data_IF_394858298285
#
_entry.id   IF_394858298285
#
_cell.length_a   1.000
_cell.length_b   1.000
_cell.length_c   1.000
_cell.angle_alpha   90.00
_cell.angle_beta   90.00
_cell.angle_gamma   90.00
#
_symmetry.space_group_name_H-M   'P 1'
#
loop_
_entity.id
_entity.type
_entity.pdbx_description
1 polymer ?
#
# COMPACT_ATOMS: atom_id res chain seq x y z
N UNK A 1 -24.92 -10.89 7.25
CA UNK A 1 -24.26 -9.56 6.76
C UNK A 1 -25.64 -8.64 6.97
N UNK A 2 -25.82 -7.55 7.69
CA UNK A 2 -26.42 -6.16 7.18
C UNK A 2 -25.89 -5.14 6.02
N UNK A 3 -26.85 -4.95 5.10
CA UNK A 3 -26.30 -3.76 4.61
C UNK A 3 -27.49 -2.81 4.76
N UNK A 4 -26.91 -1.14 4.57
CA UNK A 4 -27.54 -0.27 4.68
C UNK A 4 -27.24 1.00 3.41
N UNK A 5 -27.31 1.36 2.01
CA UNK A 5 -27.46 2.09 1.38
C UNK A 5 -28.25 3.08 1.37
N UNK A 6 -28.88 3.11 2.67
CA UNK A 6 -29.77 4.07 3.32
C UNK A 6 -31.16 4.65 1.67
N UNK A 7 -31.53 3.95 0.74
CA UNK A 7 -31.95 4.24 -0.67
C UNK A 7 -33.42 4.30 -0.49
N UNK A 8 -34.02 3.73 0.77
CA UNK A 8 -35.27 4.44 1.48
C UNK A 8 -35.48 5.65 1.89
N UNK A 9 -34.03 6.19 2.33
CA UNK A 9 -34.65 7.43 3.04
C UNK A 9 -35.52 8.25 1.60
N UNK A 10 -37.08 9.21 1.94
CA UNK A 10 -37.42 9.84 1.37
C UNK A 10 -36.76 11.49 1.37
N UNK A 11 -36.79 11.68 -0.42
CA UNK A 11 -35.89 12.68 -0.94
C UNK A 11 -36.50 13.98 -0.56
N UNK A 12 -36.12 14.96 0.82
CA UNK A 12 -36.18 15.90 1.44
C UNK A 12 -35.49 16.01 2.54
N UNK A 13 -34.83 17.79 2.53
CA UNK A 13 -34.13 18.32 3.92
C UNK A 13 -34.99 17.29 5.02
N UNK A 14 -34.75 16.50 5.90
CA UNK A 14 -35.23 15.83 7.24
C UNK A 14 -35.28 16.27 8.32
N UNK A 15 -36.25 17.21 8.69
CA UNK A 15 -36.02 17.70 10.10
C UNK A 15 -36.58 16.06 10.41
N UNK A 16 -35.62 15.49 10.85
CA UNK A 16 -36.53 14.12 12.28
C UNK A 16 -36.73 14.55 13.63
N UNK A 17 -37.72 15.29 13.75
CA UNK A 17 -38.76 15.65 14.96
C UNK A 17 -38.24 14.14 15.74
N UNK A 18 -38.61 13.09 14.64
CA UNK A 18 -39.11 11.97 15.35
C UNK A 18 -38.62 10.62 14.67
N UNK A 19 -38.42 9.78 15.53
CA UNK A 19 -37.74 8.33 14.86
C UNK A 19 -38.42 7.98 13.26
N UNK A 20 -37.32 7.33 12.22
CA UNK A 20 -38.18 6.89 11.91
C UNK A 20 -37.36 5.29 11.14
N UNK A 21 -37.97 4.52 10.69
CA UNK A 21 -37.76 3.35 9.84
C UNK A 21 -36.84 3.13 8.75
N UNK A 22 -35.43 2.95 8.77
CA UNK A 22 -35.32 3.19 7.33
C UNK A 22 -33.97 1.84 6.50
N UNK A 23 -34.77 0.83 5.92
CA UNK A 23 -34.59 -0.06 5.68
C UNK A 23 -34.86 -0.97 6.54
N UNK A 24 -33.59 -1.53 6.99
CA UNK A 24 -32.99 -2.66 8.27
C UNK A 24 -32.95 -2.07 9.69
N UNK A 25 -32.79 -0.32 9.17
CA UNK A 25 -32.65 0.12 10.40
C UNK A 25 -33.84 0.44 11.66
N UNK A 26 -34.00 -0.14 12.96
CA UNK A 26 -35.00 0.21 13.67
C UNK A 26 -35.46 1.64 13.88
N UNK A 27 -34.24 2.49 14.24
CA UNK A 27 -34.73 3.78 14.11
C UNK A 27 -33.25 4.51 13.80
N UNK A 28 -33.88 5.59 12.87
CA UNK A 28 -33.08 6.91 12.74
C UNK A 28 -33.80 8.10 13.19
N UNK A 29 -32.33 8.62 14.23
CA UNK A 29 -32.82 9.91 14.91
C UNK A 29 -32.08 11.22 13.93
N UNK A 30 -32.37 12.57 13.91
CA UNK A 30 -31.46 13.35 14.03
C UNK A 30 -31.52 14.32 14.68
N UNK A 31 -30.77 14.99 15.11
CA UNK A 31 -30.66 16.00 16.32
C UNK A 31 -29.39 17.04 15.50
N UNK A 32 -29.88 18.52 16.12
CA UNK A 32 -29.01 19.65 16.23
C UNK A 32 -28.98 20.31 16.51
N UNK A 33 -28.19 21.20 17.47
CA UNK A 33 -28.48 22.53 18.07
C UNK A 33 -27.66 23.71 16.86
N UNK A 34 -27.38 23.24 15.73
CA UNK A 34 -26.72 24.13 15.16
C UNK A 34 -27.76 24.98 14.13
N UNK A 35 -27.37 26.60 14.26
CA UNK A 35 -28.37 27.46 12.77
C UNK A 35 -28.12 26.55 11.57
N UNK A 36 -29.04 26.59 10.97
CA UNK A 36 -29.04 25.92 10.10
C UNK A 36 -28.51 24.74 9.34
N UNK A 37 -28.12 23.58 10.31
CA UNK A 37 -27.85 22.48 10.33
C UNK A 37 -28.69 21.36 9.68
N UNK A 38 -28.59 20.49 8.80
CA UNK A 38 -29.71 20.12 8.46
C UNK A 38 -28.82 18.13 7.56
N UNK A 39 -29.87 17.62 7.63
CA UNK A 39 -29.71 16.13 7.58
C UNK A 39 -30.30 15.90 5.68
N UNK A 40 -29.17 15.57 4.81
CA UNK A 40 -29.45 15.88 3.45
C UNK A 40 -29.15 14.51 2.69
N UNK A 41 -29.20 14.08 1.58
CA UNK A 41 -29.35 12.91 0.74
C UNK A 41 -28.97 13.41 -1.00
N UNK A 42 -28.95 14.32 -1.42
CA UNK A 42 -28.27 15.58 -2.49
C UNK A 42 -27.16 15.68 -2.46
N UNK A 43 -26.45 16.40 -1.39
CA UNK A 43 -25.07 17.71 -1.15
C UNK A 43 -23.83 16.54 -1.96
N UNK A 44 -24.22 15.46 -2.40
CA UNK A 44 -23.02 14.60 -2.83
C UNK A 44 -23.52 12.70 -3.30
N UNK A 45 -22.59 12.89 -4.86
CA UNK A 45 -23.31 11.55 -5.00
C UNK A 45 -23.07 10.63 -4.48
N UNK A 46 -23.57 9.67 -3.58
CA UNK A 46 -23.63 8.41 -3.82
C UNK A 46 -22.19 7.71 -3.71
N UNK A 47 -21.85 7.05 -2.64
CA UNK A 47 -20.44 5.88 -2.91
C UNK A 47 -21.56 4.77 -3.69
N UNK A 48 -22.40 4.39 -3.20
CA UNK A 48 -22.98 3.44 -4.41
C UNK A 48 -24.52 3.79 -4.41
N UNK A 49 -25.34 3.14 -5.09
CA UNK A 49 -26.55 3.45 -5.57
C UNK A 49 -26.91 5.31 -5.87
N UNK A 50 -27.80 5.10 -4.93
CA UNK A 50 -28.42 6.87 -5.63
C UNK A 50 -28.61 7.36 -4.10
N UNK A 51 -27.97 7.40 -2.75
CA UNK A 51 -28.59 7.90 -1.49
C UNK A 51 -27.45 7.66 -0.65
N UNK A 52 -27.25 8.83 -0.05
CA UNK A 52 -26.22 8.39 0.99
C UNK A 52 -26.66 9.57 2.09
N UNK A 53 -25.92 9.52 3.31
CA UNK A 53 -26.95 10.04 4.65
C UNK A 53 -25.56 11.35 4.58
N UNK A 54 -26.25 12.61 4.60
CA UNK A 54 -25.11 13.42 4.65
C UNK A 54 -25.55 14.55 5.66
N UNK A 55 -24.64 14.99 6.83
CA UNK A 55 -24.57 15.92 7.56
C UNK A 55 -24.00 17.24 7.38
N UNK A 56 -25.05 18.26 6.74
CA UNK A 56 -24.63 19.37 6.10
C UNK A 56 -24.57 20.39 7.13
N UNK A 57 -23.41 21.39 7.61
CA UNK A 57 -23.25 21.90 8.55
C UNK A 57 -23.43 23.71 7.87
N UNK A 58 -23.90 24.59 8.40
CA UNK A 58 -24.79 26.00 7.98
C UNK A 58 -24.32 27.14 9.01
N UNK A 59 -23.75 26.79 10.01
CA UNK A 59 -23.12 27.75 11.32
C UNK A 59 -22.45 26.99 12.47
N UNK A 60 -22.49 27.41 13.27
CA UNK A 60 -22.00 26.74 15.15
C UNK A 60 -22.41 26.03 15.21
N UNK A 61 -22.41 24.77 15.74
CA UNK A 61 -23.04 24.14 16.56
C UNK A 61 -22.47 22.44 16.48
N UNK A 62 -23.27 21.29 17.17
CA UNK A 62 -23.27 20.13 16.41
C UNK A 62 -24.61 19.64 16.20
N UNK A 63 -24.32 18.47 15.03
CA UNK A 63 -25.31 17.93 14.78
C UNK A 63 -24.85 16.37 14.13
N UNK A 64 -26.14 15.54 14.56
CA UNK A 64 -25.87 13.85 14.40
C UNK A 64 -26.67 13.44 14.12
N UNK A 65 -26.77 12.03 13.21
CA UNK A 65 -27.44 11.13 13.09
C UNK A 65 -27.52 9.87 13.94
N UNK A 66 -28.24 9.30 14.67
CA UNK A 66 -28.39 8.09 15.12
C UNK A 66 -28.91 6.91 14.95
N UNK A 67 -28.12 6.25 14.38
CA UNK A 67 -28.85 5.01 13.95
C UNK A 67 -29.25 3.79 14.22
N UNK A 68 -29.93 3.12 14.72
CA UNK A 68 -30.65 2.12 16.01
C UNK A 68 -30.81 0.68 15.00
N UNK A 69 -29.74 0.01 15.54
CA UNK A 69 -30.03 -1.37 15.20
C UNK A 69 -30.08 -2.52 16.07
N UNK A 70 -31.08 -3.46 15.56
CA UNK A 70 -31.11 -4.62 16.63
C UNK A 70 -30.09 -5.83 16.52
N UNK A 71 -29.32 -5.70 17.63
CA UNK A 71 -27.94 -7.00 17.58
C UNK A 71 -28.33 -7.54 18.78
N UNK A 72 -29.70 -7.81 19.37
CA UNK A 72 -30.05 -8.26 20.52
C UNK A 72 -29.62 -10.13 19.70
N UNK A 73 -29.32 -10.32 19.40
CA UNK A 73 -28.78 -11.59 19.03
C UNK A 73 -27.32 -11.98 19.27
N UNK A 74 -26.95 -10.86 19.33
CA UNK A 74 -25.30 -11.32 18.94
C UNK A 74 -24.76 -10.94 20.60
N UNK A 75 -23.68 -11.35 20.95
CA UNK A 75 -22.52 -10.45 21.90
C UNK A 75 -21.02 -10.27 21.75
N UNK A 76 -21.19 -9.06 21.69
CA UNK A 76 -19.29 -8.53 21.54
C UNK A 76 -18.98 -9.24 22.44
N UNK A 77 -19.05 -10.30 23.55
CA UNK A 77 -18.02 -11.62 23.77
C UNK A 77 -17.85 -12.77 22.86
N UNK A 78 -18.81 -13.20 22.63
CA UNK A 78 -18.66 -14.76 21.52
C UNK A 78 -18.82 -14.42 20.30
N UNK A 79 -19.35 -13.39 19.53
CA UNK A 79 -19.16 -12.81 18.59
C UNK A 79 -18.44 -12.11 18.12
N UNK A 80 -17.77 -11.81 16.58
CA UNK A 80 -16.96 -11.46 15.94
C UNK A 80 -17.81 -10.41 15.06
N UNK A 81 -18.17 -9.39 15.14
CA UNK A 81 -19.31 -8.21 14.45
C UNK A 81 -18.35 -7.24 14.12
N UNK A 82 -18.14 -6.90 12.84
CA UNK A 82 -17.25 -5.52 12.28
C UNK A 82 -18.45 -4.70 11.64
N UNK A 83 -17.83 -3.29 11.35
CA UNK A 83 -18.38 -2.06 11.07
C UNK A 83 -17.52 -1.80 9.90
N UNK A 84 -18.48 -2.14 8.46
CA UNK A 84 -18.00 -1.28 7.10
C UNK A 84 -18.64 -0.11 7.08
N UNK A 85 -18.12 1.28 6.49
CA UNK A 85 -18.86 1.97 5.94
C UNK A 85 -18.15 3.46 5.18
N UNK A 86 -18.95 3.51 4.24
CA UNK A 86 -18.01 4.74 3.47
C UNK A 86 -18.34 6.21 3.65
N UNK A 87 -17.25 6.23 3.87
CA UNK A 87 -17.19 8.01 4.65
C UNK A 87 -16.38 9.25 3.20
N UNK A 88 -17.24 10.45 4.01
CA UNK A 88 -16.83 11.55 2.50
C UNK A 88 -16.90 12.64 3.11
N UNK A 89 -15.74 13.63 2.87
CA UNK A 89 -16.09 14.76 3.92
C UNK A 89 -15.42 15.96 3.04
N UNK A 90 -15.89 17.06 2.71
CA UNK A 90 -15.70 18.22 2.38
C UNK A 90 -15.10 19.24 3.24
N UNK A 91 -14.62 19.40 4.31
CA UNK A 91 -14.20 20.30 5.06
C UNK A 91 -12.70 20.31 4.88
N UNK A 92 -12.63 21.68 4.70
CA UNK A 92 -11.25 22.93 4.15
C UNK A 92 -10.26 22.64 5.28
N UNK A 93 -10.71 22.64 6.62
CA UNK A 93 -9.79 22.97 7.59
C UNK A 93 -10.05 22.61 8.89
N UNK A 94 -8.87 22.23 9.85
CA UNK A 94 -8.52 21.17 10.86
C UNK A 94 -9.21 21.69 12.02
N UNK A 95 -10.25 22.71 12.37
CA UNK A 95 -10.64 22.73 13.53
C UNK A 95 -11.93 22.36 13.87
N UNK A 96 -12.55 21.49 13.16
CA UNK A 96 -13.72 21.05 13.83
C UNK A 96 -13.66 19.44 13.03
N UNK A 97 -14.39 18.92 14.16
CA UNK A 97 -14.27 17.68 14.25
C UNK A 97 -15.59 16.81 13.63
N UNK A 98 -15.65 15.89 12.57
CA UNK A 98 -16.27 14.88 12.13
C UNK A 98 -15.88 13.45 13.00
N UNK A 99 -16.82 12.83 13.37
CA UNK A 99 -16.67 11.64 14.52
C UNK A 99 -17.99 10.44 13.80
N UNK A 100 -17.36 9.26 14.35
CA UNK A 100 -18.30 8.23 14.25
C UNK A 100 -18.01 7.41 15.54
N UNK A 101 -19.02 6.93 15.72
CA UNK A 101 -19.32 6.53 17.32
C UNK A 101 -20.30 5.69 17.63
N UNK A 102 -19.66 4.31 18.62
CA UNK A 102 -20.63 3.35 18.81
C UNK A 102 -21.55 3.12 20.28
N UNK A 103 -22.64 3.04 20.71
CA UNK A 103 -22.94 2.57 22.31
C UNK A 103 -23.30 0.60 22.04
N UNK A 104 -23.18 0.12 22.59
CA UNK A 104 -23.99 -1.02 22.85
C UNK A 104 -25.37 -0.94 23.22
N UNK A 105 -26.08 -0.12 24.25
CA UNK A 105 -27.56 -0.15 24.38
C UNK A 105 -27.64 1.61 24.84
N UNK A 106 -28.92 1.78 23.76
CA UNK A 106 -29.40 2.93 24.23
C UNK A 106 -30.64 3.11 25.39
N UNK A 107 -31.22 1.69 25.33
CA UNK A 107 -32.26 1.44 26.46
C UNK A 107 -31.46 1.53 28.03
N UNK A 108 -30.13 1.27 28.41
CA UNK A 108 -29.18 1.36 29.30
C UNK A 108 -28.49 2.20 29.60
N UNK A 109 -29.06 3.34 28.82
CA UNK A 109 -28.06 4.60 28.19
C UNK A 109 -26.34 4.57 28.86
N UNK A 110 -26.05 3.37 28.13
CA UNK A 110 -24.75 3.25 27.53
C UNK A 110 -24.23 4.26 26.53
N UNK A 111 -22.10 5.21 27.47
CA UNK A 111 -22.01 6.11 26.90
C UNK A 111 -21.37 5.54 25.29
N UNK A 112 -21.51 6.48 25.03
CA UNK A 112 -21.16 6.31 23.26
C UNK A 112 -19.23 6.35 23.54
N UNK A 113 -18.85 5.32 22.69
CA UNK A 113 -17.07 5.37 22.54
C UNK A 113 -17.03 5.29 21.13
N UNK A 114 -15.84 6.41 21.01
CA UNK A 114 -15.19 6.84 19.60
C UNK A 114 -14.47 5.36 18.84
N UNK A 115 -15.49 5.86 17.42
CA UNK A 115 -15.16 4.60 16.44
C UNK A 115 -13.82 5.62 15.52
N UNK A 116 -14.42 6.68 15.25
CA UNK A 116 -13.56 7.55 14.90
C UNK A 116 -13.42 9.29 14.69
N UNK A 117 -12.45 9.86 15.04
CA UNK A 117 -12.32 11.30 15.23
C UNK A 117 -11.02 11.65 14.38
N UNK A 118 -11.79 12.12 13.01
CA UNK A 118 -10.56 12.86 12.55
C UNK A 118 -10.39 14.33 12.42
N UNK A 119 -9.17 14.47 12.12
CA UNK A 119 -8.87 16.11 12.42
C UNK A 119 -8.12 16.56 10.86
N UNK A 120 -7.97 15.90 10.05
CA UNK A 120 -6.79 16.21 8.97
C UNK A 120 -7.16 14.71 8.47
N UNK A 121 -7.57 14.78 6.95
CA UNK A 121 -7.08 13.84 5.62
C UNK A 121 -7.83 13.07 4.83
N UNK A 122 -9.56 13.30 5.42
CA UNK A 122 -10.41 12.88 4.23
C UNK A 122 -10.81 13.90 3.14
N UNK A 123 -10.46 13.32 1.92
CA UNK A 123 -10.07 13.93 0.74
C UNK A 123 -11.95 14.25 0.25
N UNK A 124 -11.85 14.99 -1.13
CA UNK A 124 -13.44 15.19 -1.41
C UNK A 124 -13.39 14.20 -2.25
N UNK A 125 -13.05 12.73 -1.54
CA UNK A 125 -13.85 11.58 -2.10
C UNK A 125 -14.21 10.55 -0.97
N UNK A 126 -14.58 9.47 -1.53
CA UNK A 126 -14.68 8.30 -0.72
C UNK A 126 -14.12 7.74 -0.33
N UNK A 127 -13.83 7.40 1.67
CA UNK A 127 -12.75 6.56 1.90
C UNK A 127 -13.55 5.50 2.79
N UNK A 128 -13.17 4.01 2.63
CA UNK A 128 -13.96 3.07 3.35
C UNK A 128 -13.47 3.14 4.79
N UNK A 129 -14.00 3.17 5.86
CA UNK A 129 -13.94 2.50 7.01
C UNK A 129 -14.23 1.40 7.95
N UNK A 130 -13.12 0.76 8.18
CA UNK A 130 -13.43 -0.94 8.60
C UNK A 130 -13.44 -0.90 10.30
N UNK A 131 -14.00 -1.43 10.98
CA UNK A 131 -13.51 -1.79 12.49
C UNK A 131 -14.17 -2.90 13.12
N UNK A 132 -13.55 -3.42 13.97
CA UNK A 132 -13.88 -4.41 14.99
C UNK A 132 -15.03 -4.00 16.07
N UNK A 133 -16.33 -4.13 15.81
CA UNK A 133 -17.25 -3.50 16.91
C UNK A 133 -17.42 -4.53 18.18
N UNK A 134 -17.38 -5.62 18.11
CA UNK A 134 -17.07 -6.69 19.09
C UNK A 134 -16.04 -6.39 20.34
N UNK A 135 -14.74 -6.03 19.75
CA UNK A 135 -13.54 -6.11 20.36
C UNK A 135 -13.45 -4.56 20.98
N UNK A 136 -14.26 -3.59 20.25
CA UNK A 136 -14.33 -2.32 20.85
C UNK A 136 -15.16 -1.99 21.93
N UNK A 137 -16.62 -2.81 21.76
CA UNK A 137 -17.75 -2.78 22.67
C UNK A 137 -17.17 -3.53 24.09
N UNK A 138 -16.56 -4.83 23.96
CA UNK A 138 -16.18 -5.59 24.74
C UNK A 138 -15.00 -4.60 25.81
N UNK A 139 -14.23 -4.26 24.78
CA UNK A 139 -13.35 -3.54 25.75
C UNK A 139 -13.63 -1.99 26.60
N UNK A 140 -14.77 -1.79 25.98
CA UNK A 140 -15.69 -0.53 26.41
C UNK A 140 -16.56 -1.29 27.69
N UNK A 141 -16.41 -2.72 27.89
CA UNK A 141 -17.24 -3.67 29.12
C UNK A 141 -18.26 -3.52 28.30
N UNK A 142 -19.21 -3.04 27.60
CA UNK A 142 -20.12 -3.17 26.52
C UNK A 142 -20.94 -4.31 26.01
N UNK A 143 -21.77 -5.01 25.52
CA UNK A 143 -22.68 -5.81 24.85
C UNK A 143 -23.93 -5.15 24.22
N UNK A 144 -23.81 -5.78 23.23
CA UNK A 144 -24.93 -5.42 21.84
C UNK A 144 -26.26 -5.21 22.49
N UNK A 145 -27.46 -5.13 22.22
CA UNK A 145 -28.51 -4.99 22.68
C UNK A 145 -29.88 -4.48 21.05
N UNK A 146 -31.15 -4.88 21.50
CA UNK A 146 -31.76 -4.04 20.55
C UNK A 146 -31.97 -2.89 20.26
N UNK A 147 -31.59 -1.90 20.90
CA UNK A 147 -30.79 -0.61 20.77
C UNK A 147 -29.53 -0.33 20.63
N UNK A 148 -28.77 -0.83 20.11
CA UNK A 148 -27.29 -0.69 19.43
C UNK A 148 -27.05 0.56 18.43
N UNK A 149 -26.47 1.53 19.01
CA UNK A 149 -26.98 2.86 18.23
C UNK A 149 -25.27 2.98 17.22
N UNK A 150 -25.13 3.40 16.21
CA UNK A 150 -24.10 3.76 15.51
C UNK A 150 -24.50 5.11 15.29
N UNK A 151 -23.74 6.46 16.15
CA UNK A 151 -23.78 8.08 16.04
C UNK A 151 -22.43 8.49 14.94
N UNK A 152 -23.38 9.60 13.48
CA UNK A 152 -22.50 10.09 13.40
C UNK A 152 -22.63 11.56 13.14
N UNK A 153 -21.23 12.02 13.80
CA UNK A 153 -21.57 13.00 14.49
C UNK A 153 -20.92 14.11 13.72
N UNK A 154 -21.21 15.77 13.36
CA UNK A 154 -20.21 17.05 12.63
C UNK A 154 -20.11 18.37 13.64
N UNK A 155 -19.37 18.51 13.63
CA UNK A 155 -19.57 20.02 14.50
C UNK A 155 -19.45 20.71 13.70
N UNK A 156 -20.19 21.81 13.16
CA UNK A 156 -20.08 23.07 12.73
C UNK A 156 -19.45 24.19 13.01
N UNK A 157 -19.00 24.85 11.76
CA UNK A 157 -18.23 26.38 11.52
C UNK A 157 -18.57 27.02 11.55
N UNK A 158 -18.09 28.20 11.99
CA UNK A 158 -18.73 30.08 11.88
C UNK A 158 -18.51 29.89 10.29
N UNK A 159 -18.19 29.37 9.84
CA UNK A 159 -17.44 29.59 8.18
C UNK A 159 -19.06 30.23 7.40
N UNK A 160 -18.69 30.97 6.65
CA UNK A 160 -19.47 31.31 5.62
C UNK A 160 -20.27 30.16 4.30
N UNK A 161 -19.18 28.82 4.24
CA UNK A 161 -19.35 27.28 3.51
C UNK A 161 -20.24 26.77 4.65
N UNK A 162 -21.17 26.03 3.54
CA UNK A 162 -21.70 24.63 3.54
C UNK A 162 -20.45 23.54 3.77
N UNK A 163 -20.42 23.05 5.13
CA UNK A 163 -18.83 21.64 5.09
C UNK A 163 -20.04 20.33 4.94
N UNK A 164 -19.94 19.03 4.57
CA UNK A 164 -20.49 18.26 4.33
C UNK A 164 -19.71 17.10 4.93
N UNK A 165 -20.58 16.22 5.47
CA UNK A 165 -20.17 15.12 6.08
C UNK A 165 -20.94 14.11 5.75
N UNK A 166 -20.76 12.72 4.68
CA UNK A 166 -21.31 11.72 4.48
C UNK A 166 -21.17 10.30 4.76
N UNK A 167 -22.03 9.71 5.20
CA UNK A 167 -21.64 8.26 5.11
C UNK A 167 -22.47 7.34 3.60
N UNK A 168 -22.07 6.44 3.66
CA UNK A 168 -23.06 5.81 2.78
C UNK A 168 -22.32 4.18 2.89
N UNK A 169 -23.48 3.30 2.09
CA UNK A 169 -22.40 1.63 2.49
C UNK A 169 -22.41 1.13 3.89
N UNK A 170 -23.11 1.58 4.76
CA UNK A 170 -23.27 0.68 6.29
C UNK A 170 -23.40 -0.56 6.03
N UNK A 171 -22.07 -1.44 6.08
CA UNK A 171 -22.32 -2.52 6.40
C UNK A 171 -21.81 -3.46 7.38
N UNK A 172 -22.56 -4.64 8.38
CA UNK A 172 -22.31 -4.83 9.73
C UNK A 172 -22.25 -6.16 9.07
N UNK A 173 -20.92 -7.00 9.34
CA UNK A 173 -21.12 -8.27 9.10
C UNK A 173 -20.28 -9.30 10.24
N UNK A 174 -20.94 -10.69 10.33
CA UNK A 174 -20.75 -11.09 11.28
C UNK A 174 -19.89 -12.07 10.84
N UNK A 175 -18.88 -12.54 11.57
CA UNK A 175 -17.46 -13.33 11.29
C UNK A 175 -17.22 -14.31 11.93
N UNK A 176 -18.04 -15.45 11.29
CA UNK A 176 -17.98 -16.65 12.04
C UNK A 176 -16.18 -17.80 11.79
N UNK A 177 -15.92 -17.78 10.78
CA UNK A 177 -14.28 -17.93 10.65
C UNK A 177 -13.88 -16.75 9.59
N UNK A 178 -12.70 -16.26 10.27
CA UNK A 178 -12.09 -15.18 9.45
C UNK A 178 -10.77 -15.48 10.18
N UNK A 179 -9.40 -15.89 9.22
CA UNK A 179 -8.33 -15.14 9.58
C UNK A 179 -7.52 -14.44 8.88
N UNK A 180 -6.96 -13.26 9.34
CA UNK A 180 -6.42 -11.88 8.97
C UNK A 180 -5.19 -12.31 8.80
N UNK A 181 -4.16 -12.55 7.59
CA UNK A 181 -2.98 -11.85 7.43
C UNK A 181 -2.45 -10.75 7.70
N UNK A 182 -1.50 -10.47 9.13
CA UNK A 182 -1.01 -9.41 10.06
C UNK A 182 0.35 -8.75 9.14
N UNK A 183 1.38 -9.71 9.09
CA UNK A 183 2.21 -9.17 8.22
C UNK A 183 3.40 -10.75 8.23
N UNK A 184 4.18 -9.70 7.05
CA UNK A 184 5.06 -10.95 6.13
C UNK A 184 6.97 -10.29 6.60
N UNK A 185 7.49 -11.30 7.64
CA UNK A 185 9.02 -10.90 7.77
C UNK A 185 9.53 -11.60 6.78
N UNK A 186 10.86 -11.11 6.85
CA UNK A 186 11.76 -11.82 5.62
C UNK A 186 11.98 -11.23 4.50
N UNK A 187 11.35 -9.85 4.46
CA UNK A 187 12.04 -9.23 2.85
C UNK A 187 12.63 -8.21 2.93
N UNK A 188 13.86 -8.52 3.65
CA UNK A 188 14.68 -7.71 3.50
C UNK A 188 16.09 -8.07 2.12
N UNK A 189 16.92 -6.92 1.59
CA UNK A 189 17.73 -7.62 0.69
C UNK A 189 18.53 -8.86 1.15
N UNK A 190 19.10 -9.44 0.18
CA UNK A 190 19.92 -10.72 0.07
C UNK A 190 21.00 -10.24 -0.87
N UNK A 191 22.29 -10.96 -0.10
CA UNK A 191 23.39 -11.12 -0.97
C UNK A 191 23.64 -12.76 -1.55
N UNK A 192 23.94 -12.92 -2.94
CA UNK A 192 23.98 -14.13 -3.45
C UNK A 192 23.01 -15.29 -2.49
N UNK A 193 21.94 -15.08 -1.99
CA UNK A 193 21.20 -16.27 -1.77
C UNK A 193 20.88 -17.14 -2.41
N UNK A 194 20.95 -18.31 -2.08
CA UNK A 194 19.84 -19.23 -3.10
C UNK A 194 18.67 -19.74 -2.73
N UNK A 195 18.41 -19.12 -1.22
CA UNK A 195 17.00 -19.68 -0.90
C UNK A 195 16.93 -18.47 0.27
N UNK A 196 15.45 -18.35 0.50
CA UNK A 196 15.33 -16.91 1.67
C UNK A 196 14.13 -17.73 2.80
N UNK A 197 14.40 -17.26 3.87
CA UNK A 197 13.04 -17.63 4.74
C UNK A 197 12.38 -16.59 5.24
N UNK A 198 10.87 -16.94 4.69
CA UNK A 198 9.53 -15.82 5.28
C UNK A 198 9.21 -16.00 6.68
N UNK A 199 8.35 -15.59 7.73
CA UNK A 199 7.83 -15.68 8.68
C UNK A 199 6.62 -14.60 8.61
N UNK A 200 5.06 -15.75 8.00
CA UNK A 200 3.93 -15.17 8.49
C UNK A 200 3.36 -15.13 9.52
N UNK A 201 2.99 -13.78 10.14
CA UNK A 201 2.09 -14.10 11.06
C UNK A 201 0.44 -13.41 10.52
N UNK A 202 -0.59 -14.69 11.25
CA UNK A 202 -1.93 -14.38 10.81
C UNK A 202 -2.65 -14.81 12.29
N UNK A 203 -3.75 -14.40 12.49
CA UNK A 203 -4.71 -13.83 13.47
C UNK A 203 -6.04 -14.29 13.12
N UNK A 204 -6.90 -15.55 13.91
CA UNK A 204 -8.26 -15.30 14.12
C UNK A 204 -9.30 -14.89 14.36
N UNK A 205 -9.63 -13.57 13.75
CA UNK A 205 -10.46 -12.58 13.73
C UNK A 205 -11.87 -13.03 13.83
N UNK A 206 -12.36 -14.24 13.54
CA UNK A 206 -13.96 -14.68 13.32
C UNK A 206 -13.72 -15.62 15.05
N UNK A 207 -15.45 -15.77 15.15
CA UNK A 207 -15.80 -16.60 16.23
C UNK A 207 -15.73 -18.04 16.55
N UNK A 208 -15.50 -18.38 15.51
CA UNK A 208 -15.25 -19.87 15.32
C UNK A 208 -13.59 -20.30 15.37
N UNK A 209 -13.00 -21.56 16.34
CA UNK A 209 -12.08 -22.24 16.01
C UNK A 209 -11.53 -22.24 14.51
N UNK A 210 -10.68 -22.14 14.59
CA UNK A 210 -10.08 -22.81 13.11
C UNK A 210 -8.74 -23.59 12.97
N UNK A 211 -8.94 -24.82 12.69
CA UNK A 211 -7.77 -26.14 12.66
C UNK A 211 -6.63 -25.75 11.53
N UNK A 212 -6.91 -25.86 10.21
CA UNK A 212 -6.07 -26.21 9.12
C UNK A 212 -6.52 -24.72 8.22
N UNK A 213 -5.36 -23.52 8.71
CA UNK A 213 -5.54 -22.76 6.86
C UNK A 213 -4.16 -23.07 6.16
N UNK A 214 -4.63 -23.60 5.05
CA UNK A 214 -3.43 -23.67 3.76
C UNK A 214 -2.87 -22.41 3.06
N UNK A 215 -1.84 -21.98 3.18
CA UNK A 215 -1.26 -20.68 2.75
C UNK A 215 -0.21 -20.84 2.06
N UNK A 216 -0.48 -19.92 0.77
CA UNK A 216 0.87 -20.24 -0.38
C UNK A 216 1.36 -18.79 0.00
N UNK A 217 2.89 -18.99 -0.17
CA UNK A 217 3.60 -18.12 -0.62
C UNK A 217 4.25 -18.06 -2.19
N UNK A 218 4.28 -16.98 -3.24
CA UNK A 218 4.86 -16.51 -4.45
C UNK A 218 6.14 -15.66 -3.97
N UNK A 219 6.86 -16.05 -5.01
CA UNK A 219 7.86 -15.05 -5.34
C UNK A 219 8.00 -15.54 -7.13
N UNK A 220 7.95 -13.91 -7.43
CA UNK A 220 7.94 -13.37 -8.96
C UNK A 220 9.25 -12.51 -8.99
N UNK A 221 10.50 -13.17 -9.49
CA UNK A 221 11.43 -12.54 -9.90
C UNK A 221 11.20 -11.16 -11.29
N UNK A 222 12.47 -10.55 -11.23
CA UNK A 222 11.71 -9.05 -12.35
C UNK A 222 11.69 -10.26 -13.78
N UNK A 223 12.46 -11.14 -13.87
CA UNK A 223 12.31 -11.96 -15.42
C UNK A 223 11.21 -12.53 -15.17
N UNK A 224 10.51 -12.67 -14.55
CA UNK A 224 8.92 -13.25 -14.67
C UNK A 224 9.04 -14.69 -14.20
N UNK A 225 10.30 -15.59 -13.25
CA UNK A 225 10.10 -16.80 -13.05
C UNK A 225 9.48 -16.53 -11.55
N UNK A 226 8.51 -17.33 -12.06
CA UNK A 226 7.88 -17.65 -10.13
C UNK A 226 8.14 -19.17 -10.06
N UNK A 227 8.14 -18.92 -7.83
CA UNK A 227 8.48 -19.95 -7.45
C UNK A 227 6.86 -19.81 -6.40
N UNK A 228 6.27 -21.04 -6.28
CA UNK A 228 5.12 -20.61 -5.23
C UNK A 228 6.21 -22.13 -3.92
N UNK A 229 5.12 -22.03 -2.60
CA UNK A 229 5.54 -22.95 -1.76
C UNK A 229 3.67 -22.73 -0.86
N UNK A 230 3.37 -23.91 -0.51
CA UNK A 230 1.80 -23.86 -0.14
C UNK A 230 2.19 -25.05 1.40
N UNK A 231 2.21 -23.80 2.28
CA UNK A 231 2.24 -24.70 3.81
C UNK A 231 1.27 -24.67 4.39
N UNK A 232 0.73 -24.72 5.81
CA UNK A 232 -0.42 -25.19 6.53
C UNK A 232 -0.60 -24.67 7.97
N UNK A 233 -0.89 -23.60 8.26
CA UNK A 233 -0.60 -23.30 9.25
C UNK A 233 -1.93 -23.95 10.31
N UNK A 234 -0.85 -24.91 11.23
CA UNK A 234 -1.97 -25.74 12.15
C UNK A 234 -2.66 -25.10 13.70
N UNK A 235 -3.74 -25.36 13.55
CA UNK A 235 -4.32 -25.21 15.10
C UNK A 235 -4.14 -25.96 15.99
N UNK A 236 -5.41 -25.79 17.01
CA UNK A 236 -6.35 -25.00 17.19
C UNK A 236 -5.97 -23.41 16.98
N UNK A 237 -6.87 -22.29 16.58
CA UNK A 237 -7.10 -21.32 16.43
C UNK A 237 -8.12 -20.86 16.78
N UNK A 238 -8.09 -20.50 18.44
CA UNK A 238 -9.34 -20.07 18.73
C UNK A 238 -9.50 -18.37 18.84
N UNK A 239 -10.38 -17.56 18.77
CA UNK A 239 -11.38 -16.65 18.39
C UNK A 239 -10.19 -15.84 19.05
N UNK A 240 -9.29 -14.52 18.60
CA UNK A 240 -8.50 -13.21 18.93
C UNK A 240 -6.91 -14.32 18.95
N UNK A 241 -6.57 -16.03 18.55
CA UNK A 241 -5.53 -16.71 18.95
C UNK A 241 -4.47 -15.99 17.82
N UNK A 242 -3.36 -15.46 18.08
CA UNK A 242 -2.22 -15.25 16.87
C UNK A 242 -1.27 -16.13 16.99
N UNK A 243 -0.93 -16.39 15.60
CA UNK A 243 -0.34 -17.97 15.20
C UNK A 243 1.15 -17.16 13.89
N UNK A 244 1.88 -17.90 13.96
CA UNK A 244 3.19 -17.71 12.83
C UNK A 244 3.52 -19.20 12.15
N UNK A 245 3.39 -18.91 10.50
CA UNK A 245 4.05 -19.65 9.32
C UNK A 245 5.51 -19.30 8.94
N UNK A 246 6.53 -20.50 9.57
CA UNK A 246 7.64 -20.30 8.78
C UNK A 246 7.74 -20.78 7.01
N UNK A 247 7.76 -20.01 6.08
CA UNK A 247 8.26 -20.82 4.91
C UNK A 247 9.82 -21.37 4.77
N UNK A 248 10.52 -21.99 5.14
CA UNK A 248 11.76 -22.16 4.90
C UNK A 248 12.79 -22.59 3.87
N UNK A 249 13.55 -21.93 3.46
CA UNK A 249 14.93 -22.17 2.81
C UNK A 249 13.35 -22.14 0.93
N UNK A 250 12.76 -21.32 0.73
CA UNK A 250 12.53 -20.73 -0.51
C UNK A 250 13.33 -20.60 -1.26
N UNK A 251 13.39 -21.42 -2.54
CA UNK A 251 14.17 -21.35 -3.47
C UNK A 251 14.47 -19.77 -4.18
N UNK A 252 15.17 -19.48 -4.35
CA UNK A 252 15.56 -18.47 -5.39
C UNK A 252 16.33 -18.26 -6.58
N UNK A 253 15.09 -17.93 -7.54
CA UNK A 253 15.49 -18.25 -9.23
C UNK A 253 17.08 -17.84 -9.60
N UNK A 254 17.81 -16.47 -9.03
CA UNK A 254 18.52 -15.66 -9.74
C UNK A 254 18.90 -14.73 -8.61
N UNK A 255 19.78 -13.86 -8.86
CA UNK A 255 20.27 -12.80 -8.03
C UNK A 255 19.65 -11.81 -8.58
N UNK A 256 18.36 -11.25 -8.72
CA UNK A 256 17.25 -10.17 -9.26
C UNK A 256 16.33 -9.76 -8.05
N UNK A 257 15.55 -8.87 -8.05
CA UNK A 257 14.47 -8.55 -7.52
C UNK A 257 13.80 -9.30 -7.60
N UNK A 258 12.75 -9.33 -6.36
CA UNK A 258 11.31 -10.19 -6.24
C UNK A 258 10.07 -9.35 -5.79
N UNK A 259 9.13 -9.27 -5.79
CA UNK A 259 8.10 -9.24 -5.55
C UNK A 259 7.65 -10.62 -4.79
N UNK A 260 7.01 -10.42 -3.69
CA UNK A 260 6.64 -11.68 -2.91
C UNK A 260 5.00 -11.08 -2.69
N UNK A 261 3.99 -12.20 -2.59
CA UNK A 261 2.98 -12.07 -2.42
C UNK A 261 2.68 -13.65 -1.63
N UNK A 262 1.63 -13.34 -0.37
CA UNK A 262 1.11 -14.67 0.61
C UNK A 262 -0.45 -14.29 0.47
N UNK A 263 -0.94 -15.38 0.53
CA UNK A 263 -2.31 -15.60 0.63
C UNK A 263 -3.10 -16.78 1.50
N UNK A 264 -3.64 -17.05 2.04
CA UNK A 264 -4.96 -18.19 2.49
C UNK A 264 -5.72 -18.72 1.21
N UNK A 265 -6.01 -19.65 1.43
CA UNK A 265 -7.29 -20.42 0.68
C UNK A 265 -8.12 -21.13 1.86
N UNK A 266 -8.54 -20.94 2.68
CA UNK A 266 -9.52 -20.60 3.95
C UNK A 266 -10.95 -20.27 3.42
N UNK A 267 -12.20 -20.76 2.87
CA UNK A 267 -13.40 -19.96 2.75
C UNK A 267 -13.68 -19.55 4.26
N UNK A 268 -13.62 -18.27 4.00
CA UNK A 268 -13.65 -17.62 5.40
C UNK A 268 -14.59 -16.06 5.07
N UNK A 269 -15.05 -15.68 5.95
CA UNK A 269 -16.19 -14.45 5.89
C UNK A 269 -15.62 -13.06 5.31
N UNK A 270 -14.37 -12.79 5.05
CA UNK A 270 -13.44 -11.38 4.97
C UNK A 270 -12.71 -11.41 3.96
N UNK A 271 -12.39 -11.84 2.88
CA UNK A 271 -12.06 -11.83 1.62
C UNK A 271 -10.73 -10.93 1.69
N UNK A 272 -11.00 -9.58 1.95
CA UNK A 272 -10.25 -8.36 2.37
C UNK A 272 -8.70 -8.29 3.13
N UNK A 273 -8.70 -9.39 4.00
CA UNK A 273 -7.60 -9.76 4.97
C UNK A 273 -6.57 -10.59 4.86
N UNK A 274 -7.13 -11.40 3.37
CA UNK A 274 -7.04 -12.79 2.82
C UNK A 274 -5.49 -12.90 2.34
N UNK A 275 -4.97 -11.49 2.40
CA UNK A 275 -3.82 -11.70 0.88
C UNK A 275 -2.76 -10.67 1.92
N UNK A 276 -1.31 -10.36 1.90
CA UNK A 276 -0.24 -9.39 1.71
C UNK A 276 0.17 -9.40 0.49
N UNK A 277 -0.05 -8.66 -0.01
CA UNK A 277 0.83 -8.42 -1.55
C UNK A 277 1.16 -7.21 -1.64
N UNK A 278 2.31 -7.59 -3.07
CA UNK A 278 3.54 -6.82 -3.73
C UNK A 278 4.44 -6.78 -2.52
N UNK A 279 5.01 -6.89 -1.42
CA UNK A 279 5.99 -6.80 -0.94
C UNK A 279 7.06 -7.46 -1.96
N UNK A 280 8.49 -6.46 -1.23
CA UNK A 280 9.78 -6.52 -2.20
C UNK A 280 11.20 -7.08 -1.71
N UNK A 281 12.06 -7.47 -2.37
CA UNK A 281 13.26 -7.18 -1.52
C UNK A 281 14.11 -7.91 -2.98
N UNK A 282 15.46 -7.67 -2.95
CA UNK A 282 16.38 -7.43 -3.64
C UNK A 282 17.38 -8.69 -3.24
N UNK A 283 17.55 -9.48 -3.94
CA UNK A 283 19.01 -10.79 -3.99
C UNK A 283 19.85 -9.98 -4.81
N UNK A 284 21.10 -9.62 -4.44
CA UNK A 284 22.20 -8.97 -4.94
C UNK A 284 23.57 -9.77 -5.09
N UNK A 285 24.11 -9.82 -6.69
CA UNK A 285 25.10 -10.56 -6.62
C UNK A 285 26.56 -9.80 -5.92
N UNK A 286 27.43 -10.72 -5.49
CA UNK A 286 28.41 -10.63 -4.45
C UNK A 286 29.57 -10.85 -5.07
N UNK A 287 30.45 -10.53 -6.48
CA UNK A 287 31.62 -10.71 -6.85
C UNK A 287 32.63 -10.42 -6.14
N UNK A 288 33.30 -11.57 -5.96
CA UNK A 288 34.82 -11.44 -5.56
C UNK A 288 35.87 -11.92 -6.17
N UNK A 289 35.34 -12.58 -7.02
CA UNK A 289 37.21 -12.41 -8.34
C UNK A 289 36.65 -12.05 -9.66
N UNK A 290 37.84 -11.18 -9.84
CA UNK A 290 38.41 -10.31 -11.00
C UNK A 290 39.28 -11.55 -12.48
N UNK A 291 38.88 -11.10 -13.36
CA UNK A 291 37.98 -9.55 -14.04
C UNK A 291 37.02 -10.50 -13.96
N UNK A 292 35.74 -9.43 -13.79
CA UNK A 292 34.17 -9.53 -13.69
C UNK A 292 34.10 -8.84 -15.10
N UNK A 293 33.41 -9.71 -16.07
CA UNK A 293 32.81 -9.05 -17.29
C UNK A 293 31.18 -9.31 -17.97
N UNK A 294 30.57 -8.34 -17.68
CA UNK A 294 28.89 -7.65 -18.11
C UNK A 294 29.08 -7.26 -19.31
N UNK A 295 28.11 -8.06 -20.24
CA UNK A 295 28.56 -7.97 -21.69
C UNK A 295 26.50 -8.25 -22.34
N UNK A 296 25.40 -8.49 -21.42
CA UNK A 296 24.63 -8.41 -21.75
C UNK A 296 23.83 -9.41 -22.29
N UNK A 297 25.15 -10.63 -22.71
CA UNK A 297 24.64 -11.38 -23.92
C UNK A 297 23.91 -12.90 -22.71
N UNK A 298 23.07 -12.78 -21.73
CA UNK A 298 22.64 -14.13 -20.95
C UNK A 298 21.86 -13.29 -19.66
N UNK A 299 21.54 -13.86 -18.63
CA UNK A 299 21.15 -13.59 -17.24
C UNK A 299 22.54 -12.44 -17.42
N UNK A 300 21.71 -10.77 -16.81
CA UNK A 300 22.36 -9.84 -16.56
C UNK A 300 21.62 -9.52 -14.70
N UNK A 301 22.44 -8.72 -13.72
CA UNK A 301 22.26 -9.13 -12.18
C UNK A 301 21.95 -6.58 -12.08
N UNK A 302 22.24 -6.00 -13.18
CA UNK A 302 21.92 -5.03 -13.05
C UNK A 302 20.94 -4.54 -12.45
N UNK A 303 20.43 -4.02 -11.41
CA UNK A 303 19.27 -3.64 -10.75
C UNK A 303 18.93 -2.36 -11.06
N UNK A 304 17.98 -1.76 -11.68
CA UNK A 304 17.22 -0.92 -12.10
C UNK A 304 16.27 -0.39 -11.07
N UNK A 305 16.44 1.32 -10.86
CA UNK A 305 15.65 1.84 -10.10
C UNK A 305 14.77 3.16 -10.30
N UNK A 306 13.79 3.27 -10.48
CA UNK A 306 13.26 3.94 -11.69
C UNK A 306 12.29 5.21 -10.68
N UNK A 307 12.79 5.84 -10.72
CA UNK A 307 12.52 7.52 -9.93
C UNK A 307 11.20 8.28 -11.23
N UNK A 308 11.17 8.06 -12.28
CA UNK A 308 10.86 8.80 -13.30
C UNK A 308 10.77 8.16 -14.84
N UNK A 309 9.53 7.73 -15.44
CA UNK A 309 9.93 7.15 -16.93
C UNK A 309 11.06 6.82 -17.28
N UNK A 310 11.57 5.62 -16.38
CA UNK A 310 12.69 4.98 -17.13
C UNK A 310 12.17 4.44 -18.17
N UNK A 311 13.16 4.18 -18.95
CA UNK A 311 13.13 3.14 -20.09
C UNK A 311 14.16 2.25 -20.58
N UNK A 312 15.21 2.05 -19.65
CA UNK A 312 16.08 1.13 -19.64
C UNK A 312 15.14 -0.39 -20.42
N UNK A 313 16.07 -0.50 -21.47
CA UNK A 313 15.83 -2.06 -21.76
C UNK A 313 17.59 -2.63 -22.08
N UNK A 314 17.13 -4.00 -21.76
CA UNK A 314 18.21 -4.90 -22.23
C UNK A 314 17.66 -5.78 -23.71
N UNK A 315 18.94 -5.88 -24.57
CA UNK A 315 18.79 -6.55 -25.84
C UNK A 315 19.58 -5.98 -26.87
N UNK A 316 19.02 -6.26 -27.97
CA UNK A 316 19.71 -6.03 -29.37
C UNK A 316 19.05 -4.40 -29.95
N UNK A 317 20.02 -3.56 -29.83
CA UNK A 317 19.66 -2.31 -30.09
C UNK A 317 19.25 -1.86 -31.79
N UNK A 318 18.56 -1.12 -31.99
CA UNK A 318 17.82 -1.21 -33.66
C UNK A 318 17.33 0.88 -33.63
N UNK A 319 17.76 1.41 -32.64
CA UNK A 319 17.93 2.66 -32.75
C UNK A 319 18.60 3.39 -33.48
N UNK A 320 17.72 4.68 -34.12
CA UNK A 320 18.47 5.41 -35.42
C UNK A 320 20.34 5.77 -35.04
N UNK A 321 20.17 5.97 -33.86
CA UNK A 321 21.91 6.82 -33.31
C UNK A 321 22.31 5.26 -32.66
N UNK A 322 21.84 4.06 -31.39
CA UNK A 322 22.36 3.44 -31.32
C UNK A 322 21.86 2.37 -31.97
N UNK A 323 22.20 1.78 -32.77
CA UNK A 323 21.95 0.64 -34.02
C UNK A 323 22.54 -0.68 -33.70
N UNK A 324 23.44 -0.39 -32.87
CA UNK A 324 23.95 -1.96 -32.43
C UNK A 324 24.89 -2.00 -31.14
N UNK A 325 25.37 -3.05 -30.15
CA UNK A 325 26.09 -3.33 -29.56
C UNK A 325 27.13 -3.34 -29.50
N UNK A 326 28.25 -2.48 -28.74
CA UNK A 326 29.67 -2.30 -28.62
C UNK A 326 30.01 -3.76 -29.03
N UNK A 327 29.91 -4.42 -28.29
CA UNK A 327 30.47 -6.39 -28.54
C UNK A 327 29.09 -7.11 -28.08
N UNK A 328 29.00 -8.42 -28.91
CA UNK A 328 27.90 -9.12 -28.77
C UNK A 328 27.01 -8.69 -30.06
N UNK A 329 25.50 -9.33 -29.17
CA UNK A 329 24.19 -8.29 -30.15
C UNK A 329 23.77 -7.89 -29.01
N UNK A 330 23.66 -7.75 -27.53
CA UNK A 330 22.76 -7.30 -26.97
C UNK A 330 23.61 -5.89 -26.07
N UNK A 331 23.13 -5.02 -25.26
CA UNK A 331 23.45 -3.76 -24.78
C UNK A 331 22.42 -3.70 -23.86
N UNK A 332 22.47 -2.70 -22.59
CA UNK A 332 21.86 -2.21 -22.22
C UNK A 332 21.52 -0.85 -22.22
N UNK A 333 20.34 -0.72 -23.30
CA UNK A 333 19.66 1.38 -23.60
C UNK A 333 18.88 1.50 -22.71
N UNK A 334 18.44 2.70 -22.70
CA UNK A 334 17.37 3.48 -22.63
C UNK A 334 16.14 3.19 -23.63
N UNK A 335 16.35 3.15 -24.62
CA UNK A 335 15.72 2.31 -25.64
C UNK A 335 16.10 1.10 -26.23
N UNK A 336 16.01 0.28 -27.05
CA UNK A 336 16.00 -0.64 -27.93
C UNK A 336 15.81 -0.30 -29.04
N UNK A 337 14.30 0.12 -29.43
CA UNK A 337 14.18 1.10 -30.56
C UNK A 337 13.13 2.37 -30.40
N UNK A 338 13.59 3.35 -30.70
CA UNK A 338 13.13 4.92 -30.30
C UNK A 338 13.77 6.10 -30.27
N UNK A 339 13.17 7.04 -29.62
CA UNK A 339 14.40 8.67 -29.26
C UNK A 339 14.25 8.22 -27.58
N UNK A 340 15.00 9.06 -26.57
CA UNK A 340 14.97 9.09 -25.43
C UNK A 340 13.93 9.79 -25.12
N UNK A 341 13.01 9.38 -24.07
CA UNK A 341 11.84 9.81 -23.20
C UNK A 341 12.40 11.23 -22.62
N UNK A 342 11.41 11.80 -22.90
CA UNK A 342 11.66 12.89 -21.63
C UNK A 342 11.06 13.16 -20.38
N UNK A 343 12.15 13.96 -19.68
CA UNK A 343 11.78 13.90 -18.56
C UNK A 343 12.44 12.62 -17.99
N UNK A 344 13.37 12.12 -17.93
CA UNK A 344 13.83 10.58 -17.36
C UNK A 344 14.82 10.69 -16.28
N UNK A 345 14.40 10.14 -14.99
CA UNK A 345 15.23 9.90 -14.52
C UNK A 345 15.68 8.44 -13.34
N UNK A 346 16.40 7.40 -13.63
CA UNK A 346 16.35 6.82 -13.37
C UNK A 346 18.21 6.15 -12.80
N UNK A 347 18.65 4.70 -11.98
CA UNK A 347 20.02 4.39 -11.49
C UNK A 347 19.67 2.96 -12.18
N UNK A 348 21.11 2.83 -12.40
CA UNK A 348 21.39 1.28 -12.60
C UNK A 348 22.83 0.78 -11.58
N UNK A 349 22.36 -0.04 -10.72
CA UNK A 349 23.16 -0.74 -9.69
C UNK A 349 24.15 -1.79 -10.63
N UNK A 350 25.61 -1.84 -10.42
CA UNK A 350 25.61 -3.13 -10.34
C UNK A 350 25.87 -3.74 -9.75
N UNK A 351 26.54 -5.09 -9.80
CA UNK A 351 26.64 -6.20 -8.61
C UNK A 351 27.28 -4.94 -7.52
N UNK A 352 27.50 -5.91 -6.10
CA UNK A 352 28.49 -5.60 -5.37
C UNK A 352 29.85 -6.24 -5.69
N UNK A 353 30.66 -5.14 -5.54
CA UNK A 353 32.48 -6.19 -5.69
C UNK A 353 33.19 -6.15 -4.79
N UNK A 354 33.72 -7.01 -4.21
CA UNK A 354 34.42 -7.31 -2.62
C UNK A 354 35.72 -7.43 -3.13
N UNK A 355 36.38 -6.64 -3.00
CA UNK A 355 37.55 -5.80 -3.28
C UNK A 355 38.47 -5.85 -2.03
N UNK A 356 37.95 -6.21 -1.10
CA UNK A 356 38.74 -6.37 0.60
C UNK A 356 39.87 -7.28 0.54
N UNK A 357 39.71 -7.98 -0.93
CA UNK A 357 40.96 -8.97 -0.70
C UNK A 357 42.31 -8.32 -1.46
N UNK A 358 42.04 -6.90 -1.96
CA UNK A 358 42.93 -6.30 -2.73
C UNK A 358 43.82 -5.53 -2.00
N UNK A 359 45.14 -5.36 -2.69
CA UNK A 359 46.27 -4.47 -2.19
C UNK A 359 45.92 -3.08 -2.86
N UNK A 360 45.56 -3.12 -4.26
CA UNK A 360 45.72 -1.96 -5.41
C UNK A 360 44.01 -1.63 -5.59
N UNK A 361 43.75 -0.68 -5.65
CA UNK A 361 42.36 -0.75 -6.54
C UNK A 361 42.49 -0.69 -7.41
N UNK A 362 40.99 -1.77 -7.36
CA UNK A 362 40.82 -2.33 -9.38
C UNK A 362 40.54 -1.26 -10.24
N UNK A 363 40.66 -1.68 -11.66
CA UNK A 363 40.12 -0.30 -12.79
C UNK A 363 38.62 -1.10 -13.26
N UNK A 364 37.84 -0.21 -13.46
CA UNK A 364 36.62 -0.29 -14.04
C UNK A 364 37.09 0.03 -15.62
N UNK A 365 36.24 -0.70 -16.55
CA UNK A 365 36.34 -0.63 -17.90
C UNK A 365 35.15 -0.81 -18.64
N UNK A 366 34.93 -0.06 -19.36
CA UNK A 366 33.35 0.09 -19.73
C UNK A 366 33.47 0.84 -21.35
N UNK A 367 31.77 0.57 -22.28
CA UNK A 367 31.89 1.10 -23.67
C UNK A 367 30.57 1.51 -22.92
N UNK A 368 30.62 2.90 -23.76
CA UNK A 368 29.47 4.06 -23.74
C UNK A 368 29.29 4.93 -24.79
N UNK A 369 28.24 4.45 -25.48
CA UNK A 369 27.95 5.63 -26.59
C UNK A 369 26.09 6.51 -26.11
N UNK A 370 26.08 8.18 -26.19
CA UNK A 370 25.08 8.53 -25.52
C UNK A 370 24.51 9.82 -26.58
N UNK A 371 24.07 10.15 -26.75
CA UNK A 371 23.74 11.48 -27.62
C UNK A 371 22.26 12.01 -26.78
N UNK A 372 22.77 12.58 -26.17
CA UNK A 372 22.04 13.81 -25.61
C UNK A 372 21.59 15.10 -25.68
N UNK A 373 20.78 16.03 -25.52
CA UNK A 373 20.70 17.48 -25.34
C UNK A 373 21.85 18.06 -24.89
N UNK A 374 22.57 19.12 -25.49
CA UNK A 374 23.44 19.70 -24.89
C UNK A 374 23.01 20.84 -24.18
N UNK A 375 22.77 20.44 -23.17
CA UNK A 375 22.11 21.71 -22.00
C UNK A 375 22.48 21.16 -20.33
N UNK A 376 22.67 22.12 -19.48
CA UNK A 376 22.83 22.04 -17.90
C UNK A 376 22.08 21.20 -17.37
N UNK A 377 20.79 20.62 -17.68
CA UNK A 377 19.71 20.28 -17.01
C UNK A 377 19.73 18.35 -17.73
N UNK A 378 20.76 18.05 -18.37
CA UNK A 378 20.96 16.35 -18.25
C UNK A 378 22.33 15.81 -17.14
N UNK A 379 21.97 15.07 -16.61
CA UNK A 379 23.32 14.09 -16.17
C UNK A 379 23.16 12.80 -16.32
N UNK A 380 24.44 12.39 -16.81
CA UNK A 380 24.61 10.88 -17.18
C UNK A 380 26.16 10.89 -16.47
N UNK A 381 26.26 10.19 -15.40
CA UNK A 381 27.38 9.65 -14.82
C UNK A 381 27.25 8.29 -14.22
N UNK A 382 28.79 8.30 -13.71
CA UNK A 382 28.98 7.20 -13.47
C UNK A 382 29.59 7.43 -11.44
N UNK A 383 28.53 6.79 -10.27
CA UNK A 383 29.01 6.86 -9.23
C UNK A 383 29.44 5.51 -8.03
N UNK A 384 30.51 5.96 -6.97
CA UNK A 384 30.81 4.66 -6.59
C UNK A 384 30.30 4.73 -4.94
N UNK A 385 29.79 3.98 -4.59
CA UNK A 385 29.84 3.91 -3.08
C UNK A 385 30.81 2.83 -2.09
N UNK A 386 31.45 2.92 -0.82
CA UNK A 386 32.20 2.00 -0.53
C UNK A 386 31.45 2.02 0.88
N UNK A 387 30.68 2.04 1.00
CA UNK A 387 30.09 2.17 2.60
C UNK A 387 28.63 1.72 2.41
N UNK A 388 28.34 0.39 1.41
CA UNK A 388 27.20 -0.59 1.48
C UNK A 388 25.58 0.73 0.80
N UNK A 389 25.91 1.38 0.12
CA UNK A 389 25.06 2.22 -1.06
C UNK A 389 24.68 3.31 0.38
N UNK A 390 25.38 3.61 1.47
CA UNK A 390 24.82 5.31 2.33
C UNK A 390 25.50 6.05 2.02
N UNK A 391 26.51 6.30 1.53
CA UNK A 391 26.98 7.54 0.66
C UNK A 391 27.45 7.25 -1.48
N UNK A 392 27.02 7.92 -1.97
CA UNK A 392 27.28 7.82 -3.12
C UNK A 392 28.44 9.19 -3.60
N UNK A 393 29.51 9.16 -4.39
CA UNK A 393 30.58 9.63 -4.68
C UNK A 393 30.60 9.61 -6.56
N UNK A 394 30.76 10.94 -7.22
CA UNK A 394 31.13 10.71 -8.40
C UNK A 394 32.23 9.98 -8.79
N UNK A 395 32.70 8.87 -9.73
CA UNK A 395 34.03 8.61 -10.26
C UNK A 395 33.86 9.33 -11.45
N UNK A 396 34.80 9.93 -11.05
CA UNK A 396 35.74 11.11 -12.38
C UNK A 396 37.30 10.61 -12.09
N UNK A 397 37.38 9.77 -13.32
CA UNK A 397 38.75 9.61 -13.92
C UNK A 397 38.98 10.13 -15.12
N UNK A 398 38.84 11.85 -14.53
CA UNK A 398 38.59 12.32 -16.28
C UNK A 398 38.01 12.59 -17.76
N UNK A 399 36.90 11.71 -17.05
CA UNK A 399 35.87 11.21 -18.14
C UNK A 399 34.83 12.49 -18.62
N UNK A 400 34.25 13.08 -18.08
CA UNK A 400 33.07 14.22 -18.02
C UNK A 400 33.25 15.20 -19.12
N UNK A 401 32.64 15.72 -19.67
CA UNK A 401 32.54 16.98 -20.67
C UNK A 401 32.98 18.25 -20.07
N UNK A 402 31.67 18.38 -18.99
CA UNK A 402 31.22 19.50 -18.06
C UNK A 402 30.41 19.07 -16.90
N UNK A 403 30.89 19.69 -15.46
CA UNK A 403 30.46 19.64 -14.65
C UNK A 403 30.13 18.13 -14.18
N UNK A 404 31.00 17.25 -14.04
CA UNK A 404 30.99 15.16 -13.58
C UNK A 404 29.57 14.89 -14.51
N UNK A 405 29.56 15.40 -15.47
CA UNK A 405 28.49 14.56 -16.45
C UNK A 405 29.13 14.40 -18.32
N UNK A 406 28.77 13.70 -18.54
CA UNK A 406 28.46 13.70 -20.36
C UNK A 406 27.56 13.96 -20.75
N UNK A 407 27.96 14.82 -21.85
CA UNK A 407 26.30 15.75 -22.49
C UNK A 407 27.07 16.09 -23.98
N UNK A 408 26.09 15.73 -24.42
CA UNK A 408 25.81 16.53 -25.91
C UNK A 408 25.94 14.81 -26.88
N UNK A 409 26.90 14.80 -27.88
CA UNK A 409 26.96 13.32 -28.47
C UNK A 409 28.50 12.91 -28.00
N UNK A 410 28.46 11.47 -28.57
CA UNK A 410 29.53 10.49 -28.58
C UNK A 410 30.17 10.00 -29.69
N UNK A 411 29.16 10.73 -30.56
CA UNK A 411 29.51 10.42 -32.04
C UNK A 411 29.95 8.74 -32.09
N UNK A 412 29.22 7.88 -31.58
CA UNK A 412 29.84 6.22 -31.01
C UNK A 412 30.51 5.80 -30.09
N UNK A 413 30.09 4.68 -29.72
CA UNK A 413 31.10 4.19 -28.58
C UNK A 413 32.47 4.22 -28.39
N UNK A 414 32.35 5.18 -27.30
CA UNK A 414 33.29 5.66 -26.60
C UNK A 414 34.07 4.25 -25.41
N UNK A 415 35.56 3.89 -25.63
CA UNK A 415 36.03 3.06 -23.87
C UNK A 415 36.23 4.20 -23.32
N UNK A 416 35.81 4.02 -21.80
CA UNK A 416 36.25 4.52 -20.50
C UNK A 416 37.12 3.71 -19.79
N UNK A 417 37.79 4.15 -18.93
CA UNK A 417 38.81 3.39 -17.95
C UNK A 417 39.54 3.89 -16.98
N UNK A 418 39.69 3.21 -15.81
CA UNK A 418 40.28 4.18 -14.88
C UNK A 418 40.04 3.71 -13.23
N UNK A 419 40.60 3.58 -12.20
CA UNK A 419 41.19 3.16 -11.06
C UNK A 419 39.20 3.44 -10.38
N UNK A 420 39.05 2.62 -9.58
CA UNK A 420 37.94 2.42 -8.64
C UNK A 420 38.51 3.03 -7.13
N UNK A 421 39.02 4.46 -7.17
CA UNK A 421 39.63 4.64 -6.30
C UNK A 421 39.36 4.60 -4.96
N UNK A 422 40.18 4.16 -4.37
CA UNK A 422 39.90 3.80 -2.75
C UNK A 422 39.31 2.65 -2.18
N UNK A 423 38.91 1.75 -3.52
CA UNK A 423 38.20 0.29 -3.14
C UNK A 423 38.91 -0.61 -2.72
N UNK A 424 40.19 -0.64 -2.56
CA UNK A 424 40.63 -1.88 -2.22
C UNK A 424 41.63 -1.86 -0.54
#
# INVERSE_FOLDING_TARGET
TLVQGFESLGSNTISLDQPQQVGPLAEVFYHTNMAYGRLDNTSVAASMGNNAVCLVSGGEGDQYVELTIDLAAYSASTDAVTLSLDLYNSVYDDFFKNEVWVRGSAANEDAFISLFDEQSDLTHSWTNLGINLSETLQTAGQDYSGFTQIRIKQQGSSSSYDEVFCVDNLQLTSLGSDIALLSLAGVSDEVNATTKDFTLTASNTGSDTVAEVPITLQLVSATGTTTQVTDTLVGPLNPGDTATLDFLSVALSSTNAYTVNVWHSLMDDLPANDSILNESFTNILRVSSLPYEEGFEGDYTVIEEDYFNSSWEVGAPTGQVIAAAYSGTQAMVTQLSGALVAAEESELYTPFFDFSGLTTDPEISFALQYDLPNDDFQLLQWEISLDSGNNWSVLDNGWYDVEDSWIGSSQGWQQYQGPLTGAA
#
